data_IF_504043576601
#
_entry.id   IF_504043576601
#
_cell.length_a   1.000
_cell.length_b   1.000
_cell.length_c   1.000
_cell.angle_alpha   90.00
_cell.angle_beta   90.00
_cell.angle_gamma   90.00
#
_symmetry.space_group_name_H-M   'P 1'
#
loop_
_entity.id
_entity.type
_entity.pdbx_description
1 polymer ?
#
# COMPACT_ATOMS: atom_id res chain seq x y z
N UNK A 1 -63.38 -2.75 -11.48
CA UNK A 1 -62.06 -4.04 -11.70
C UNK A 1 -61.02 -3.34 -12.26
N UNK A 2 -60.26 -3.08 -10.99
CA UNK A 2 -58.69 -2.69 -10.76
C UNK A 2 -57.37 -3.61 -10.82
N UNK A 3 -56.78 -3.78 -12.07
CA UNK A 3 -55.57 -4.74 -11.88
C UNK A 3 -54.45 -3.79 -11.25
N UNK A 4 -53.70 -4.24 -10.52
CA UNK A 4 -52.81 -4.15 -9.71
C UNK A 4 -51.68 -4.93 -10.29
N UNK A 5 -50.16 -4.41 -10.75
CA UNK A 5 -49.07 -5.33 -11.71
C UNK A 5 -48.45 -4.95 -10.26
N UNK A 6 -48.15 -6.11 -9.51
CA UNK A 6 -46.97 -6.09 -8.85
C UNK A 6 -45.28 -6.40 -9.75
N UNK A 7 -44.71 -5.28 -9.61
CA UNK A 7 -43.48 -5.02 -10.35
C UNK A 7 -42.49 -5.82 -9.35
N UNK A 8 -41.81 -7.43 -9.69
CA UNK A 8 -40.47 -7.51 -8.51
C UNK A 8 -39.74 -7.11 -9.31
N UNK A 9 -39.53 -5.99 -8.67
CA UNK A 9 -37.83 -5.78 -8.80
C UNK A 9 -36.75 -7.05 -8.26
N UNK A 10 -36.07 -7.11 -9.48
CA UNK A 10 -34.91 -8.13 -9.40
C UNK A 10 -33.85 -6.70 -8.55
N UNK A 11 -33.53 -7.18 -7.24
CA UNK A 11 -32.21 -6.58 -7.08
C UNK A 11 -31.24 -6.94 -7.57
N UNK A 12 -30.54 -6.31 -8.49
CA UNK A 12 -28.87 -6.63 -8.92
C UNK A 12 -27.98 -6.05 -7.58
N UNK A 13 -27.86 -7.22 -7.29
CA UNK A 13 -26.59 -7.16 -6.01
C UNK A 13 -25.43 -6.92 -6.84
N UNK A 14 -25.19 -5.30 -7.33
CA UNK A 14 -23.99 -5.47 -7.85
C UNK A 14 -23.47 -5.14 -6.41
N UNK A 15 -21.81 -6.04 -6.77
CA UNK A 15 -20.66 -5.78 -6.06
C UNK A 15 -19.83 -4.74 -6.20
N UNK A 16 -20.84 -3.63 -5.73
CA UNK A 16 -20.01 -2.56 -5.86
C UNK A 16 -19.09 -2.05 -4.96
N UNK A 17 -17.87 -1.87 -5.38
CA UNK A 17 -16.27 -1.36 -4.69
C UNK A 17 -16.52 -0.17 -4.76
N UNK A 18 -15.93 0.63 -3.41
CA UNK A 18 -15.59 1.66 -3.65
C UNK A 18 -13.97 1.68 -3.66
N UNK A 19 -12.80 2.79 -4.66
CA UNK A 19 -11.68 2.65 -5.03
C UNK A 19 -11.39 3.61 -3.35
N UNK A 20 -10.00 3.01 -3.47
CA UNK A 20 -8.80 3.52 -2.43
C UNK A 20 -8.25 3.80 -2.98
N UNK A 21 -6.63 4.91 -2.45
CA UNK A 21 -5.71 5.16 -3.35
C UNK A 21 -5.20 5.47 -1.23
N UNK A 22 -3.88 4.77 -0.58
CA UNK A 22 -3.50 5.25 0.31
C UNK A 22 -2.19 5.78 0.67
N UNK A 23 -2.43 7.09 0.79
CA UNK A 23 -0.88 7.95 0.13
C UNK A 23 0.08 8.02 1.76
N UNK A 24 1.37 7.79 1.23
CA UNK A 24 2.89 7.41 2.65
C UNK A 24 2.93 8.44 2.27
N UNK A 25 4.19 8.98 3.01
CA UNK A 25 5.06 10.25 2.96
C UNK A 25 6.88 9.78 3.91
N UNK A 26 7.32 9.90 2.98
CA UNK A 26 8.88 9.69 3.77
C UNK A 26 9.39 10.74 4.36
N UNK A 27 9.67 10.97 5.94
CA UNK A 27 10.34 11.51 6.65
C UNK A 27 10.94 11.37 7.34
N UNK A 28 12.17 12.43 7.68
CA UNK A 28 13.09 12.23 8.69
C UNK A 28 12.71 13.04 9.82
N UNK A 29 12.48 12.73 10.94
CA UNK A 29 12.00 13.84 11.99
C UNK A 29 10.74 14.31 11.63
N UNK A 30 10.91 15.75 11.10
CA UNK A 30 9.74 16.74 10.63
C UNK A 30 9.94 17.00 9.07
N UNK A 31 10.82 17.06 8.76
CA UNK A 31 11.83 17.12 7.06
C UNK A 31 11.39 15.82 6.20
N UNK A 32 10.89 16.05 5.29
CA UNK A 32 10.91 14.92 4.18
C UNK A 32 12.41 14.35 3.92
N UNK A 33 12.17 13.18 3.54
CA UNK A 33 13.37 12.24 3.20
C UNK A 33 13.20 12.79 1.91
N UNK A 34 15.17 13.01 1.63
CA UNK A 34 15.78 13.48 0.32
C UNK A 34 16.95 12.29 0.11
N UNK A 35 16.91 11.53 -0.73
CA UNK A 35 18.10 10.63 -1.25
C UNK A 35 19.54 11.60 -0.91
N UNK A 36 20.35 11.03 -0.49
CA UNK A 36 21.72 11.35 0.07
C UNK A 36 21.81 13.02 0.96
N UNK A 37 20.65 13.26 1.65
CA UNK A 37 20.82 14.24 2.39
C UNK A 37 21.36 13.56 3.62
N UNK A 38 22.04 14.26 4.32
CA UNK A 38 22.30 14.36 5.60
C UNK A 38 21.41 14.96 6.67
N UNK A 39 21.35 14.01 7.61
CA UNK A 39 20.02 14.06 8.72
C UNK A 39 20.69 14.40 9.94
N UNK A 40 20.91 15.76 10.30
CA UNK A 40 21.64 15.30 11.83
C UNK A 40 21.24 15.76 13.26
N UNK A 41 21.73 15.30 14.59
CA UNK A 41 20.95 14.91 15.77
C UNK A 41 19.59 13.92 15.93
N UNK A 42 20.16 13.10 14.82
CA UNK A 42 18.89 11.88 15.27
C UNK A 42 18.48 11.19 16.78
N UNK A 43 17.70 11.30 17.20
CA UNK A 43 17.47 10.23 18.33
C UNK A 43 18.54 10.48 19.53
N UNK A 44 18.78 10.09 20.58
CA UNK A 44 19.41 10.50 21.63
C UNK A 44 20.81 10.50 22.06
N UNK A 45 21.38 9.76 21.06
CA UNK A 45 22.63 9.82 20.58
C UNK A 45 23.24 11.39 19.33
N UNK A 46 22.31 11.90 18.92
CA UNK A 46 22.70 12.94 18.58
C UNK A 46 23.29 12.63 17.11
N UNK A 47 23.06 11.17 16.52
CA UNK A 47 23.36 10.68 15.29
C UNK A 47 23.19 11.76 14.46
N UNK A 48 24.13 11.15 13.19
CA UNK A 48 24.08 11.95 11.84
C UNK A 48 23.69 10.43 10.97
N UNK A 49 22.87 10.82 9.77
CA UNK A 49 22.47 9.52 9.08
C UNK A 49 22.25 10.33 7.28
N UNK A 50 22.90 9.88 6.68
CA UNK A 50 22.67 9.44 5.29
C UNK A 50 21.63 8.36 4.58
N UNK A 51 20.83 8.59 4.23
CA UNK A 51 20.27 7.12 3.69
C UNK A 51 20.01 7.25 1.96
N UNK A 52 20.66 6.12 1.77
CA UNK A 52 20.95 5.32 0.60
C UNK A 52 20.02 4.87 -0.19
N UNK A 53 19.21 3.76 0.27
CA UNK A 53 17.78 3.32 -0.19
C UNK A 53 16.46 3.33 1.22
N UNK A 54 15.26 3.97 0.78
CA UNK A 54 14.29 3.52 1.72
C UNK A 54 13.07 2.83 0.95
N UNK A 55 13.04 1.44 0.70
CA UNK A 55 12.23 0.85 0.63
C UNK A 55 11.82 -0.38 1.27
N UNK A 56 10.54 -0.38 1.15
CA UNK A 56 10.03 -1.90 2.29
C UNK A 56 8.60 -2.18 1.39
N UNK A 57 8.30 -3.25 2.17
CA UNK A 57 7.12 -3.91 1.66
C UNK A 57 6.15 -3.60 3.08
N UNK A 58 4.90 -4.04 2.85
CA UNK A 58 3.82 -3.76 3.26
C UNK A 58 2.69 -4.95 2.55
N UNK A 59 2.03 -5.93 3.65
CA UNK A 59 1.22 -6.84 3.45
C UNK A 59 -0.11 -6.33 4.21
N UNK A 60 -1.10 -7.20 4.16
CA UNK A 60 -2.58 -7.61 4.92
C UNK A 60 -3.37 -5.77 5.27
N UNK A 61 -3.50 -5.15 4.41
CA UNK A 61 -3.84 -3.66 4.50
C UNK A 61 -5.10 -3.67 4.56
N UNK A 62 -5.69 -3.22 5.82
CA UNK A 62 -7.44 -3.46 5.86
C UNK A 62 -7.36 -1.83 6.46
N UNK A 63 -9.06 -1.48 6.00
CA UNK A 63 -9.19 -0.36 6.50
C UNK A 63 -10.55 -0.96 7.66
N UNK A 64 -10.21 -0.13 9.05
CA UNK A 64 -11.53 0.33 9.55
C UNK A 64 -13.09 1.05 9.18
N UNK A 65 -13.88 -0.24 9.13
CA UNK A 65 -14.77 0.64 8.89
C UNK A 65 -15.77 1.29 9.87
N UNK A 66 -16.83 1.95 10.03
CA UNK A 66 -17.95 2.88 11.27
C UNK A 66 -18.36 1.75 12.17
N UNK A 67 -18.39 -0.06 11.99
CA UNK A 67 -18.90 -0.90 12.84
C UNK A 67 -18.02 -0.94 13.36
N UNK A 68 -16.70 -0.93 13.50
CA UNK A 68 -15.60 -1.51 13.84
C UNK A 68 -14.81 -2.25 13.44
N UNK A 69 -15.37 -3.54 12.26
CA UNK A 69 -14.86 -4.37 11.47
C UNK A 69 -13.56 -4.00 10.82
N UNK A 70 -12.70 -5.00 10.86
CA UNK A 70 -11.36 -4.37 10.00
C UNK A 70 -11.54 -5.22 8.51
N UNK A 71 -11.68 -4.35 7.34
CA UNK A 71 -12.13 -5.06 6.16
C UNK A 71 -10.60 -4.71 5.18
N UNK A 72 -10.43 -6.54 4.75
CA UNK A 72 -9.64 -6.11 3.65
C UNK A 72 -9.18 -5.17 2.14
N UNK A 73 -8.74 -4.42 2.10
CA UNK A 73 -8.13 -4.05 0.80
C UNK A 73 -8.10 -4.71 -0.28
N UNK A 74 -8.50 -4.64 -1.22
CA UNK A 74 -8.37 -5.69 -2.40
C UNK A 74 -7.49 -4.41 -3.34
N UNK A 75 -5.88 -5.36 -3.24
CA UNK A 75 -5.26 -4.39 -4.23
C UNK A 75 -5.06 -4.55 -5.53
N UNK A 76 -5.04 -3.35 -6.23
CA UNK A 76 -4.81 -3.49 -7.77
C UNK A 76 -3.35 -4.16 -8.24
N UNK A 77 -3.39 -4.70 -9.02
CA UNK A 77 -2.19 -5.58 -9.35
C UNK A 77 -1.27 -4.40 -10.54
N UNK A 78 -0.24 -3.88 -10.60
CA UNK A 78 1.01 -3.31 -11.25
C UNK A 78 1.97 -3.17 -10.69
N UNK A 79 3.21 -2.51 -11.13
CA UNK A 79 5.19 -3.05 -10.93
C UNK A 79 4.81 -3.14 -9.56
N UNK A 80 4.23 -2.23 -8.63
CA UNK A 80 4.53 -2.31 -7.24
C UNK A 80 3.17 -2.73 -6.20
N UNK A 81 2.17 -3.68 -6.86
CA UNK A 81 1.68 -4.31 -6.49
C UNK A 81 1.48 -5.84 -6.60
N UNK A 82 1.08 -7.03 -5.65
CA UNK A 82 0.61 -8.12 -6.44
C UNK A 82 -0.10 -8.85 -5.08
N UNK A 83 -1.26 -9.39 -5.69
CA UNK A 83 -1.66 -10.39 -4.61
C UNK A 83 -2.05 -9.17 -3.34
N UNK A 84 -1.95 -9.30 -2.44
CA UNK A 84 -1.84 -8.72 -1.02
C UNK A 84 -0.68 -8.14 -0.69
N UNK A 85 0.45 -7.98 -1.44
CA UNK A 85 2.03 -7.28 -1.28
C UNK A 85 2.10 -6.52 -2.16
N UNK A 86 2.44 -5.02 -1.52
CA UNK A 86 2.86 -3.51 -2.17
C UNK A 86 4.30 -3.03 -1.68
N UNK A 87 5.11 -3.06 -2.70
CA UNK A 87 6.35 -2.16 -2.16
C UNK A 87 6.12 -0.59 -1.96
N UNK A 88 6.50 0.09 -1.40
CA UNK A 88 6.96 1.33 -0.83
C UNK A 88 7.88 2.21 -1.20
N UNK A 89 8.11 2.79 -2.43
CA UNK A 89 9.40 3.19 -2.58
C UNK A 89 9.69 4.83 -2.86
N UNK A 90 10.45 4.86 -1.76
CA UNK A 90 10.65 6.31 -1.79
C UNK A 90 12.31 7.19 -2.15
N UNK A 91 13.21 5.59 -2.43
CA UNK A 91 14.31 6.84 -3.66
C UNK A 91 13.63 6.69 -5.07
N UNK A 92 14.45 7.75 -5.43
CA UNK A 92 15.11 7.98 -7.04
C UNK A 92 16.07 7.65 -7.14
N UNK A 93 16.81 6.71 -6.76
CA UNK A 93 17.76 6.15 -7.57
C UNK A 93 19.26 6.94 -6.35
N UNK A 94 19.16 6.61 -5.49
CA UNK A 94 20.13 7.75 -4.42
C UNK A 94 21.67 7.05 -4.99
N UNK A 95 22.07 7.37 -5.56
CA UNK A 95 23.65 7.19 -6.04
C UNK A 95 23.79 6.20 -7.63
N UNK A 96 24.30 5.78 -7.77
CA UNK A 96 24.69 4.21 -8.91
C UNK A 96 23.62 3.29 -8.67
N UNK A 97 22.96 2.63 -8.03
CA UNK A 97 22.27 1.72 -7.11
C UNK A 97 20.86 1.18 -7.27
N UNK A 98 20.22 2.74 -7.33
CA UNK A 98 18.72 2.83 -6.92
C UNK A 98 17.96 2.49 -8.60
N UNK A 99 16.58 2.74 -8.38
CA UNK A 99 15.63 2.66 -9.54
C UNK A 99 15.09 3.99 -9.53
N UNK A 100 14.54 4.97 -10.78
CA UNK A 100 14.11 6.23 -10.54
C UNK A 100 12.58 6.33 -10.19
N UNK A 101 12.15 4.86 -10.28
CA UNK A 101 10.81 4.53 -10.32
C UNK A 101 10.15 4.40 -8.60
N UNK A 102 9.55 6.04 -8.30
CA UNK A 102 9.00 5.67 -7.05
C UNK A 102 7.53 5.33 -6.91
N UNK A 103 7.32 4.99 -5.34
CA UNK A 103 5.86 4.53 -5.39
C UNK A 103 5.74 4.82 -3.52
N UNK A 104 4.87 5.90 -3.48
CA UNK A 104 4.49 6.58 -2.20
C UNK A 104 2.61 6.12 -1.91
N UNK A 105 2.42 5.41 -2.67
CA UNK A 105 0.91 4.94 -2.63
C UNK A 105 0.69 3.34 -3.09
N UNK A 106 -0.63 3.02 -1.87
CA UNK A 106 -1.28 2.14 -2.29
C UNK A 106 -2.49 1.89 -2.95
N UNK A 107 -2.72 1.13 -3.80
CA UNK A 107 -4.16 1.57 -4.92
C UNK A 107 -5.08 0.33 -4.74
N UNK A 108 -6.34 0.51 -4.07
CA UNK A 108 -7.05 -1.16 -3.95
C UNK A 108 -8.58 -0.75 -3.82
N UNK A 109 -9.51 -1.62 -4.02
CA UNK A 109 -10.57 -1.30 -3.81
C UNK A 109 -11.41 -1.80 -2.10
N UNK A 110 -12.22 -1.77 -1.78
CA UNK A 110 -13.01 -1.96 -0.49
C UNK A 110 -14.35 -2.15 -0.62
N UNK A 111 -15.57 -2.91 0.00
CA UNK A 111 -16.88 -2.56 -0.39
C UNK A 111 -17.24 -0.96 0.16
N UNK A 112 -18.54 -0.45 -0.18
CA UNK A 112 -18.51 0.91 -0.43
C UNK A 112 -18.94 1.10 1.35
N UNK A 113 -18.92 2.08 1.38
CA UNK A 113 -18.90 2.38 3.30
C UNK A 113 -17.46 3.81 3.65
N UNK A 114 -18.04 4.20 4.85
CA UNK A 114 -17.08 5.14 5.65
C UNK A 114 -16.26 4.47 6.54
N UNK A 115 -14.46 4.61 6.29
CA UNK A 115 -13.25 4.25 6.88
C UNK A 115 -12.38 5.33 7.76
N UNK A 116 -11.99 4.84 9.09
CA UNK A 116 -11.70 5.45 9.87
C UNK A 116 -9.79 5.03 10.15
N UNK A 117 -9.67 4.04 9.97
CA UNK A 117 -8.35 3.47 10.32
C UNK A 117 -7.86 2.90 8.90
N UNK A 118 -6.70 2.37 9.25
CA UNK A 118 -5.77 1.69 8.42
C UNK A 118 -4.70 1.06 9.64
N UNK A 119 -4.81 -0.45 8.84
CA UNK A 119 -3.54 -1.46 9.66
C UNK A 119 -2.93 -2.08 8.25
N UNK A 120 -2.12 -2.60 8.39
CA UNK A 120 -0.82 -3.29 7.85
C UNK A 120 0.46 -3.85 8.14
N UNK A 121 0.44 -4.86 7.89
CA UNK A 121 2.01 -5.43 8.34
C UNK A 121 3.23 -5.33 7.58
N UNK A 122 4.50 -4.73 7.65
CA UNK A 122 5.67 -4.59 7.29
C UNK A 122 6.04 -6.10 6.70
N UNK A 123 6.75 -6.09 5.50
CA UNK A 123 7.37 -7.29 4.91
C UNK A 123 6.72 -7.66 4.03
N UNK A 124 6.88 -9.00 3.47
CA UNK A 124 6.69 -10.15 2.93
C UNK A 124 5.62 -11.49 3.22
N UNK A 125 4.55 -11.43 2.89
CA UNK A 125 3.84 -13.35 3.54
C UNK A 125 4.98 -14.30 3.31
N UNK A 126 5.32 -15.06 4.51
CA UNK A 126 6.03 -15.96 4.59
C UNK A 126 5.83 -17.17 3.46
N UNK A 127 4.79 -17.16 2.83
CA UNK A 127 4.84 -17.99 1.38
C UNK A 127 5.40 -17.30 0.43
N UNK A 128 6.03 -16.37 0.12
CA UNK A 128 5.76 -15.76 -0.69
C UNK A 128 7.74 -15.21 -0.52
N UNK A 129 8.18 -14.91 0.71
CA UNK A 129 9.59 -14.82 0.84
C UNK A 129 10.50 -15.34 0.02
N UNK A 130 10.45 -16.45 0.04
CA UNK A 130 11.30 -17.80 -0.77
C UNK A 130 11.20 -18.25 -1.91
N UNK A 131 10.28 -17.67 -2.99
CA UNK A 131 10.27 -17.78 -4.10
C UNK A 131 11.22 -16.77 -4.63
N UNK A 132 11.55 -17.67 -6.13
CA UNK A 132 12.99 -17.33 -6.92
C UNK A 132 12.65 -16.12 -7.54
N UNK A 133 12.82 -15.24 -6.96
CA UNK A 133 13.47 -13.41 -7.41
C UNK A 133 13.51 -13.10 -8.73
N UNK A 134 14.47 -14.26 -10.00
CA UNK A 134 14.09 -14.21 -11.53
C UNK A 134 13.04 -14.70 -11.70
N UNK A 135 12.03 -15.23 -10.86
CA UNK A 135 11.07 -15.78 -11.62
C UNK A 135 9.68 -15.17 -11.01
N UNK A 136 9.36 -14.26 -9.97
CA UNK A 136 8.41 -13.65 -9.40
C UNK A 136 7.69 -12.79 -10.00
N UNK A 137 6.58 -12.68 -9.58
CA UNK A 137 5.88 -11.34 -10.05
C UNK A 137 6.32 -10.20 -9.81
N UNK A 138 6.11 -9.10 -10.11
CA UNK A 138 6.45 -7.68 -9.78
C UNK A 138 5.48 -7.77 -8.52
N UNK A 139 6.09 -6.62 -7.46
CA UNK A 139 7.05 -6.07 -6.95
C UNK A 139 8.22 -6.88 -6.38
N UNK A 140 8.05 -8.55 -6.09
CA UNK A 140 8.86 -9.53 -6.00
C UNK A 140 9.72 -9.78 -6.10
N UNK A 141 10.05 -9.25 -7.47
CA UNK A 141 11.32 -9.75 -8.69
C UNK A 141 12.54 -8.68 -8.51
N UNK A 142 12.40 -7.26 -8.08
CA UNK A 142 13.35 -6.58 -7.23
C UNK A 142 14.42 -6.96 -6.38
N UNK A 143 15.07 -6.64 -7.05
CA UNK A 143 16.62 -6.83 -6.30
C UNK A 143 17.33 -6.00 -5.24
#
# INVERSE_FOLDING_TARGET
MAFSALALGCGDSSNSTQRVELSFAAVVGDEPFVCGEEYSNLGTTEAALVLSDFRFYVQDIELKNSAGDWVPVRLDENKFQNSNVALLDFEDGCGAMGNPDLNDSVLGSVPPGDYAGLRFEMGVPFAMNHVNSATAPSPLNVS
#
